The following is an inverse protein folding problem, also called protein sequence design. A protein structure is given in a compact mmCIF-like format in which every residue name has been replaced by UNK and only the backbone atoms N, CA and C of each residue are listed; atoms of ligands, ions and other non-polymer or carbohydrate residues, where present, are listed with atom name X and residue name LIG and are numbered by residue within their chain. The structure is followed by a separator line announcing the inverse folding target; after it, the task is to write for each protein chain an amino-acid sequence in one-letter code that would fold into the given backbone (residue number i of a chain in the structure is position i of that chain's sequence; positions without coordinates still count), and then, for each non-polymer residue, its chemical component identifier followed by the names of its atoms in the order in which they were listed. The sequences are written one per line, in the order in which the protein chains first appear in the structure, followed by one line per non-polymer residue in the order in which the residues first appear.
data_IF_017982995445
#
_entry.id   IF_017982995445
#
_cell.length_a   1.000
_cell.length_b   1.000
_cell.length_c   1.000
_cell.angle_alpha   90.00
_cell.angle_beta   90.00
_cell.angle_gamma   90.00
#
_symmetry.space_group_name_H-M   'P 1'
#
loop_
_entity.id
_entity.type
_entity.pdbx_description
1 polymer ?
#
# COMPACT_ATOMS: atom_id res chain seq x y z
N UNK A 1 -7.00 5.76 22.59
CA UNK A 1 -7.91 5.56 21.96
C UNK A 1 -7.45 4.91 20.77
N UNK A 2 -6.68 4.03 20.26
CA UNK A 2 -6.25 3.64 18.78
C UNK A 2 -7.32 3.41 17.69
N UNK A 3 -7.38 5.14 17.37
CA UNK A 3 -7.98 4.98 16.12
C UNK A 3 -6.91 4.11 15.11
N UNK A 4 -8.59 3.49 13.85
CA UNK A 4 -7.93 3.01 12.98
C UNK A 4 -8.55 3.60 11.58
N UNK A 5 -7.88 3.41 10.48
CA UNK A 5 -7.77 3.39 9.29
C UNK A 5 -8.01 2.49 7.74
N UNK A 6 -8.34 2.59 7.59
CA UNK A 6 -8.86 1.27 5.84
C UNK A 6 -8.14 1.98 4.99
N UNK A 7 -6.91 1.11 4.11
CA UNK A 7 -5.97 1.46 3.13
C UNK A 7 -6.20 0.55 2.33
N UNK A 8 -6.02 0.89 0.82
CA UNK A 8 -6.18 -0.03 -0.15
C UNK A 8 -4.80 -0.26 -0.44
N UNK A 9 -4.04 -1.25 -0.70
CA UNK A 9 -2.55 -1.20 -1.05
C UNK A 9 -2.74 -2.02 -2.43
N UNK A 10 -1.36 -1.48 -3.04
CA UNK A 10 -1.21 -2.43 -4.15
C UNK A 10 0.40 -2.11 -4.31
N UNK A 11 0.08 -3.74 -4.69
CA UNK A 11 1.95 -3.89 -4.94
C UNK A 11 2.08 -4.21 -6.32
N UNK A 12 3.01 -2.90 -6.58
CA UNK A 12 3.72 -2.86 -7.84
C UNK A 12 4.25 -0.84 -8.00
N UNK A 13 5.24 -0.77 -8.66
CA UNK A 13 5.99 0.40 -8.48
C UNK A 13 5.87 1.41 -8.98
N UNK A 14 4.53 1.58 -9.98
CA UNK A 14 3.41 2.40 -10.46
C UNK A 14 2.36 1.93 -10.58
N UNK A 15 1.22 2.88 -9.99
CA UNK A 15 -0.40 2.95 -10.37
C UNK A 15 -0.51 3.21 -11.65
N UNK A 16 -0.28 2.31 -12.84
CA UNK A 16 -0.65 2.26 -14.49
C UNK A 16 0.59 1.31 -15.23
N UNK A 17 0.60 1.25 -16.43
CA UNK A 17 0.73 0.23 -17.09
C UNK A 17 2.27 0.46 -17.29
N UNK A 18 2.68 -0.72 -17.00
CA UNK A 18 4.51 -1.15 -16.80
C UNK A 18 5.10 -0.15 -17.88
N UNK A 19 6.07 0.79 -17.26
CA UNK A 19 6.81 1.77 -18.41
C UNK A 19 7.85 0.40 -18.82
N UNK A 20 7.78 -0.35 -18.32
CA UNK A 20 9.23 -1.87 -18.52
C UNK A 20 8.63 -2.30 -20.25
N UNK A 21 7.36 -2.35 -20.56
CA UNK A 21 6.79 -2.56 -21.90
C UNK A 21 7.78 -1.80 -22.70
N UNK A 22 8.61 -1.20 -22.77
CA UNK A 22 9.27 -0.62 -23.59
C UNK A 22 10.85 -1.44 -24.48
N UNK A 23 11.07 -2.34 -23.83
CA UNK A 23 11.84 -3.63 -24.36
C UNK A 23 13.52 -3.19 -24.74
N UNK A 24 13.93 -3.33 -23.49
CA UNK A 24 15.17 -3.99 -22.95
C UNK A 24 15.40 -4.97 -22.00
N UNK A 25 15.82 -6.34 -22.84
CA UNK A 25 16.45 -7.35 -21.63
C UNK A 25 17.38 -7.10 -20.80
N UNK A 26 17.76 -5.74 -20.02
CA UNK A 26 18.84 -6.24 -19.06
C UNK A 26 18.03 -5.62 -17.85
N UNK A 27 16.74 -5.40 -17.59
CA UNK A 27 15.93 -5.32 -16.59
C UNK A 27 15.52 -6.56 -16.11
N UNK A 28 15.82 -6.88 -15.21
CA UNK A 28 15.10 -7.79 -14.20
C UNK A 28 13.38 -7.66 -14.25
N UNK A 29 13.09 -8.25 -14.30
CA UNK A 29 11.43 -7.80 -14.50
C UNK A 29 10.87 -7.69 -12.62
N UNK A 30 10.71 -6.69 -11.96
CA UNK A 30 10.34 -6.51 -10.48
C UNK A 30 9.42 -7.45 -10.50
N UNK A 31 9.56 -8.10 -9.28
CA UNK A 31 8.67 -9.47 -8.95
C UNK A 31 7.39 -8.32 -8.39
N UNK A 32 7.34 -7.89 -9.57
CA UNK A 32 5.13 -7.19 -9.23
C UNK A 32 4.26 -8.09 -9.07
N UNK A 33 3.83 -8.60 -8.21
CA UNK A 33 2.61 -9.45 -8.40
C UNK A 33 1.52 -8.95 -8.45
N UNK A 34 1.19 -7.43 -8.65
CA UNK A 34 -0.16 -6.79 -8.91
C UNK A 34 -0.99 -7.06 -7.37
N UNK A 35 -0.59 -7.24 -7.09
CA UNK A 35 -1.51 -8.02 -5.73
C UNK A 35 -2.00 -6.49 -4.87
N UNK A 36 -3.52 -6.60 -4.96
CA UNK A 36 -4.50 -5.46 -4.52
C UNK A 36 -5.50 -5.71 -3.12
N UNK A 37 -4.91 -5.20 -2.19
CA UNK A 37 -5.85 -5.62 -0.69
C UNK A 37 -6.36 -4.50 0.07
N UNK A 38 -7.89 -4.54 0.95
CA UNK A 38 -7.19 -3.30 2.06
C UNK A 38 -7.29 -3.98 3.21
N UNK A 39 -6.31 -3.26 4.02
CA UNK A 39 -5.87 -3.45 5.29
C UNK A 39 -6.03 -2.37 6.20
N UNK A 40 -6.21 -2.79 7.46
CA UNK A 40 -6.62 -1.32 9.08
C UNK A 40 -5.34 -1.32 9.08
N UNK A 41 -4.72 0.12 9.37
CA UNK A 41 -3.59 0.60 10.27
C UNK A 41 -4.08 1.46 11.13
N UNK A 42 -2.85 2.09 11.88
CA UNK A 42 -3.42 2.50 13.50
C UNK A 42 -3.16 4.22 12.15
N UNK A 43 -4.06 4.89 12.45
CA UNK A 43 -4.61 6.80 12.31
C UNK A 43 -3.45 7.10 12.61
N UNK A 44 -2.59 7.18 13.71
CA UNK A 44 -1.19 7.65 13.76
C UNK A 44 0.27 7.64 12.64
N UNK A 45 0.01 6.19 12.83
CA UNK A 45 1.07 5.33 11.67
C UNK A 45 0.89 5.96 10.38
N UNK A 46 -0.86 6.42 10.29
CA UNK A 46 -0.77 6.77 8.74
C UNK A 46 -0.85 8.30 8.58
N UNK A 47 -0.91 8.84 9.60
CA UNK A 47 -0.77 10.45 10.04
C UNK A 47 0.85 11.07 9.39
N UNK A 48 1.37 10.37 9.90
CA UNK A 48 3.16 10.01 10.10
C UNK A 48 3.73 9.22 8.87
N UNK A 49 2.95 8.76 8.03
CA UNK A 49 3.83 8.32 6.88
C UNK A 49 4.52 6.96 7.32
N UNK A 50 4.36 6.39 8.12
CA UNK A 50 4.81 5.43 8.82
C UNK A 50 4.44 3.61 8.72
N UNK A 51 3.57 3.96 7.91
CA UNK A 51 2.71 2.85 6.84
C UNK A 51 3.35 1.71 6.53
N UNK A 52 4.10 0.44 7.05
CA UNK A 52 4.40 -0.83 5.71
C UNK A 52 3.93 -1.97 6.11
N UNK A 53 3.75 -2.21 4.78
CA UNK A 53 2.96 -3.73 4.74
C UNK A 53 3.89 -4.54 3.70
N UNK A 54 3.89 -6.47 4.22
CA UNK A 54 4.94 -7.18 3.48
C UNK A 54 3.34 -7.84 2.48
N UNK A 55 3.61 -7.30 1.52
CA UNK A 55 2.66 -8.09 0.37
C UNK A 55 2.87 -9.69 0.07
N UNK A 56 1.36 -10.59 0.90
CA UNK A 56 1.41 -11.75 0.87
C UNK A 56 1.67 -12.77 -0.26
N UNK A 57 1.56 -11.99 -1.53
CA UNK A 57 1.92 -12.62 -2.70
C UNK A 57 3.61 -12.93 -3.11
N UNK A 58 4.14 -11.64 -3.07
CA UNK A 58 5.20 -11.92 -3.90
C UNK A 58 6.36 -11.72 -2.38
N UNK A 59 5.96 -11.31 -1.19
CA UNK A 59 7.10 -10.90 0.07
C UNK A 59 7.68 -9.62 -0.04
N UNK A 60 7.27 -8.72 -0.70
CA UNK A 60 7.92 -7.27 -0.93
C UNK A 60 7.43 -6.28 -0.14
N UNK A 61 8.12 -5.79 0.78
CA UNK A 61 7.42 -4.74 2.06
C UNK A 61 7.35 -3.38 0.95
N UNK A 62 6.10 -3.38 1.23
CA UNK A 62 5.67 -1.63 0.67
C UNK A 62 5.26 -0.87 1.49
N UNK A 63 6.14 0.40 1.39
CA UNK A 63 5.87 1.51 2.40
C UNK A 63 5.01 2.45 1.78
N UNK A 64 4.12 3.37 2.81
CA UNK A 64 3.41 4.54 2.51
C UNK A 64 3.87 5.66 1.61
N UNK A 65 5.19 5.74 1.88
CA UNK A 65 5.89 6.83 1.04
C UNK A 65 5.98 6.30 -0.92
N UNK A 66 6.01 5.39 -0.66
CA UNK A 66 5.94 5.16 -2.03
C UNK A 66 4.76 4.93 -3.50
N UNK A 67 3.73 5.43 -2.63
CA UNK A 67 2.42 5.79 -3.51
C UNK A 67 1.60 4.12 -3.65
N UNK A 68 2.06 3.40 -2.81
CA UNK A 68 1.18 2.07 -2.57
C UNK A 68 0.12 1.87 -1.66
N UNK A 69 -0.08 3.03 -1.17
CA UNK A 69 -1.71 3.09 -0.26
C UNK A 69 -2.42 4.45 -1.14
N UNK A 70 -3.50 4.01 -0.73
CA UNK A 70 -4.63 4.83 -0.76
C UNK A 70 -5.44 4.57 0.70
N UNK A 71 -5.90 5.78 0.86
CA UNK A 71 -6.99 6.18 2.17
C UNK A 71 -8.06 5.54 1.75
N UNK A 72 -8.56 4.52 2.13
CA UNK A 72 -10.69 4.09 1.53
C UNK A 72 -11.70 4.18 2.97
N UNK A 73 -11.02 4.33 4.22
CA UNK A 73 -12.09 4.87 5.13
C UNK A 73 -11.67 5.10 6.18
N UNK A 74 -12.54 6.01 6.85
CA UNK A 74 -11.95 6.45 8.24
C UNK A 74 -13.24 6.02 9.26
N UNK A 75 -12.65 4.89 9.58
CA UNK A 75 -13.17 4.86 11.14
C UNK A 75 -12.97 5.13 12.07
N UNK A 76 -13.82 6.09 12.65
CA UNK A 76 -13.98 7.31 14.07
C UNK A 76 -14.72 6.24 14.77
N UNK A 77 -14.15 5.81 16.04
CA UNK A 77 -15.11 4.76 17.24
C UNK A 77 -16.52 6.17 17.46
N UNK A 78 -17.53 5.78 16.76
CA UNK A 78 -18.31 6.97 17.33
C UNK A 78 -18.36 6.77 19.01
N UNK A 79 -17.96 7.88 19.64
CA UNK A 79 -18.13 8.15 21.10
C UNK A 79 -19.51 8.28 21.51
N UNK A 80 -19.58 7.21 22.20
CA UNK A 80 -20.76 7.10 23.03
C UNK A 80 -20.63 7.72 24.81
N UNK A 81 -21.62 8.91 24.55
CA UNK A 81 -21.66 9.75 25.64
C UNK A 81 -21.97 8.80 26.98
#
# INVERSE_FOLDING_TARGET
MTETVKVKFYCGMYRGPAKWKLGSDWYKEPDECCNEGVIEVDAVEWDEEYVSHICSSCGNELHQCDDHFELFEVTHDPIHP
#
